data_IF_562056016762
#
_entry.id   IF_562056016762
#
_cell.length_a   1.000
_cell.length_b   1.000
_cell.length_c   1.000
_cell.angle_alpha   90.00
_cell.angle_beta   90.00
_cell.angle_gamma   90.00
#
_symmetry.space_group_name_H-M   'P 1'
#
loop_
_entity.id
_entity.type
_entity.pdbx_description
1 polymer ?
#
# COMPACT_ATOMS: atom_id res chain seq x y z
N UNK A 1 18.65 -34.78 -17.08
CA UNK A 1 18.15 -34.81 -16.02
C UNK A 1 17.56 -36.12 -15.41
N UNK A 2 17.10 -37.11 -15.75
CA UNK A 2 16.94 -38.43 -15.40
C UNK A 2 17.56 -38.88 -13.96
N UNK A 3 19.47 -38.98 -14.55
CA UNK A 3 19.73 -39.18 -13.64
C UNK A 3 19.73 -38.51 -12.74
N UNK A 4 19.24 -37.52 -12.56
CA UNK A 4 19.23 -36.29 -11.31
C UNK A 4 18.35 -36.82 -10.77
N UNK A 5 17.42 -37.51 -11.26
CA UNK A 5 15.69 -37.37 -10.40
C UNK A 5 16.05 -38.96 -9.70
N UNK A 6 17.00 -39.58 -10.43
CA UNK A 6 17.34 -41.11 -9.69
C UNK A 6 17.93 -41.02 -8.44
N UNK A 7 18.27 -39.91 -8.45
CA UNK A 7 19.29 -39.90 -6.91
C UNK A 7 18.29 -39.39 -5.66
N UNK A 8 17.24 -39.12 -6.10
CA UNK A 8 16.11 -38.73 -4.76
C UNK A 8 15.96 -39.85 -4.26
N UNK A 9 16.21 -41.01 -4.31
CA UNK A 9 15.74 -42.46 -3.92
C UNK A 9 16.96 -42.95 -2.44
N UNK A 10 18.22 -42.23 -2.87
CA UNK A 10 18.87 -41.62 -2.09
C UNK A 10 19.38 -40.58 -0.77
N UNK A 11 18.56 -40.03 -0.95
CA UNK A 11 17.82 -38.95 -0.11
C UNK A 11 17.37 -39.48 1.35
N UNK A 12 18.18 -39.32 2.29
CA UNK A 12 17.72 -39.64 3.95
C UNK A 12 16.94 -38.23 4.35
N UNK A 13 15.90 -38.81 4.35
CA UNK A 13 15.08 -37.70 5.05
C UNK A 13 15.07 -37.74 6.71
N UNK A 14 15.74 -36.73 7.13
CA UNK A 14 15.68 -37.10 8.68
C UNK A 14 14.41 -36.86 9.17
N UNK A 15 13.28 -37.35 10.07
CA UNK A 15 12.49 -36.84 10.96
C UNK A 15 12.91 -36.46 12.35
N UNK A 16 12.63 -35.79 12.52
CA UNK A 16 13.20 -34.62 14.00
C UNK A 16 11.76 -34.47 15.13
N UNK A 17 11.57 -35.20 15.84
CA UNK A 17 10.22 -35.14 16.46
C UNK A 17 10.47 -34.13 17.69
N UNK A 18 10.07 -33.01 17.82
CA UNK A 18 9.99 -32.16 19.00
C UNK A 18 8.82 -32.29 19.72
N UNK A 19 9.42 -32.21 21.27
CA UNK A 19 8.23 -32.09 22.50
C UNK A 19 7.24 -30.97 22.13
N UNK A 20 5.94 -31.56 22.58
CA UNK A 20 4.30 -30.80 22.37
C UNK A 20 4.57 -29.67 23.30
N UNK A 21 4.90 -29.70 24.01
CA UNK A 21 5.53 -28.49 24.90
C UNK A 21 6.45 -27.06 24.87
N UNK A 22 7.35 -27.36 23.78
CA UNK A 22 8.23 -26.24 23.39
C UNK A 22 7.47 -25.10 23.12
N UNK A 23 7.84 -24.02 23.02
CA UNK A 23 7.30 -22.82 22.48
C UNK A 23 7.80 -22.35 21.07
N UNK A 24 7.05 -21.61 20.68
CA UNK A 24 7.11 -21.28 19.30
C UNK A 24 8.58 -20.59 18.77
N UNK A 25 9.05 -19.79 19.57
CA UNK A 25 10.37 -19.07 18.95
C UNK A 25 11.20 -20.37 19.12
N UNK A 26 11.57 -21.44 19.82
CA UNK A 26 12.36 -22.86 20.46
C UNK A 26 12.18 -23.82 19.33
N UNK A 27 10.39 -23.81 18.61
CA UNK A 27 10.73 -24.53 17.37
C UNK A 27 11.33 -23.84 15.95
N UNK A 28 11.04 -22.69 15.86
CA UNK A 28 11.37 -21.69 15.03
C UNK A 28 13.19 -21.93 14.79
N UNK A 29 13.29 -21.67 16.37
CA UNK A 29 15.02 -21.90 15.92
C UNK A 29 16.15 -23.05 15.87
N UNK A 30 15.26 -24.02 16.36
CA UNK A 30 15.54 -24.96 16.15
C UNK A 30 15.29 -25.89 14.18
N UNK A 31 14.20 -25.35 14.12
CA UNK A 31 14.13 -25.11 12.15
C UNK A 31 15.11 -24.61 11.73
N UNK A 32 15.42 -23.03 11.50
CA UNK A 32 15.90 -22.19 11.37
C UNK A 32 17.76 -22.68 11.60
N UNK A 33 18.00 -23.41 12.68
CA UNK A 33 19.27 -23.89 13.18
C UNK A 33 19.78 -25.25 12.35
N UNK A 34 18.39 -26.26 12.19
CA UNK A 34 17.59 -27.25 10.60
C UNK A 34 17.97 -27.47 9.75
N UNK A 35 17.61 -26.01 9.12
CA UNK A 35 17.94 -25.80 7.59
C UNK A 35 18.53 -24.80 7.63
N UNK A 36 19.60 -25.53 7.24
CA UNK A 36 21.42 -25.03 7.03
C UNK A 36 21.58 -23.67 5.52
N UNK A 37 20.27 -23.73 4.93
CA UNK A 37 20.35 -23.16 3.47
C UNK A 37 19.03 -22.14 3.03
N UNK A 38 18.20 -21.51 4.11
CA UNK A 38 18.07 -20.05 3.79
C UNK A 38 16.35 -20.12 4.41
N UNK A 39 15.91 -19.27 3.82
CA UNK A 39 14.39 -18.41 4.30
C UNK A 39 14.09 -18.89 6.26
N UNK A 40 13.99 -17.82 7.00
CA UNK A 40 13.49 -17.85 8.68
C UNK A 40 11.97 -18.35 8.15
N UNK A 41 11.55 -19.03 8.73
CA UNK A 41 9.69 -19.17 9.02
C UNK A 41 9.59 -18.01 9.57
N UNK A 42 8.25 -17.20 9.36
CA UNK A 42 7.51 -16.32 10.06
C UNK A 42 6.41 -16.89 10.95
N UNK A 43 6.48 -16.54 11.67
CA UNK A 43 4.80 -16.74 12.54
C UNK A 43 3.88 -16.72 11.63
N UNK A 44 3.53 -15.97 10.37
CA UNK A 44 2.61 -16.28 9.75
C UNK A 44 2.84 -17.75 8.74
N UNK A 45 3.61 -18.58 9.02
CA UNK A 45 3.91 -19.82 8.49
C UNK A 45 3.72 -20.77 9.51
N UNK A 46 4.21 -20.55 10.79
CA UNK A 46 3.87 -21.53 11.41
C UNK A 46 1.77 -21.62 11.52
N UNK A 47 1.66 -20.18 11.98
CA UNK A 47 -0.13 -20.53 11.65
C UNK A 47 -0.68 -21.31 10.86
N UNK A 48 -0.35 -20.87 9.51
CA UNK A 48 -0.72 -21.70 7.78
C UNK A 48 -0.18 -23.30 8.11
N UNK A 49 0.82 -23.65 8.87
CA UNK A 49 1.23 -24.84 9.45
C UNK A 49 0.02 -25.67 10.63
N UNK A 50 -0.20 -24.92 11.11
CA UNK A 50 -1.03 -25.22 12.84
C UNK A 50 -2.85 -25.05 11.86
N UNK A 51 -3.23 -24.45 10.52
CA UNK A 51 -4.18 -24.43 10.55
C UNK A 51 -4.33 -25.51 9.80
N UNK A 52 -3.20 -26.03 8.47
CA UNK A 52 -3.19 -27.62 7.71
C UNK A 52 -3.57 -28.79 8.27
N UNK A 53 -2.72 -28.61 9.56
CA UNK A 53 -2.95 -29.79 10.29
C UNK A 53 -3.92 -30.12 11.08
N UNK A 54 -5.03 -29.10 11.20
CA UNK A 54 -6.47 -29.61 12.21
C UNK A 54 -7.31 -29.79 11.10
N UNK A 55 -7.81 -31.56 10.95
CA UNK A 55 -8.72 -31.89 10.38
C UNK A 55 -10.24 -31.50 11.03
N UNK A 56 -10.05 -31.74 12.48
CA UNK A 56 -11.52 -31.14 13.97
C UNK A 56 -12.17 -29.95 13.28
N UNK A 57 -11.58 -29.10 12.66
CA UNK A 57 -12.17 -27.86 13.27
C UNK A 57 -12.37 -27.19 11.09
N UNK A 58 -11.97 -28.01 10.46
CA UNK A 58 -12.09 -27.63 9.08
C UNK A 58 -10.97 -26.75 8.37
N UNK A 59 -9.51 -27.42 9.01
CA UNK A 59 -8.43 -26.58 9.07
C UNK A 59 -8.09 -26.54 7.58
N UNK A 60 -8.15 -27.79 6.78
CA UNK A 60 -7.69 -27.89 5.57
C UNK A 60 -8.59 -27.37 5.05
N UNK A 61 -9.83 -27.26 4.66
CA UNK A 61 -10.48 -26.09 4.05
C UNK A 61 -9.92 -24.58 4.32
N UNK A 62 -9.94 -24.12 5.49
CA UNK A 62 -9.76 -22.73 5.53
C UNK A 62 -8.34 -22.33 5.30
N UNK A 63 -7.45 -23.30 5.12
CA UNK A 63 -5.97 -23.31 4.74
C UNK A 63 -6.06 -23.50 3.06
N UNK A 64 -6.98 -23.64 2.79
CA UNK A 64 -7.59 -23.86 1.02
C UNK A 64 -7.65 -22.22 0.38
N UNK A 65 -8.85 -22.27 1.55
CA UNK A 65 -9.11 -20.73 1.48
C UNK A 65 -8.16 -19.39 1.40
N UNK A 66 -7.50 -19.45 2.53
CA UNK A 66 -6.06 -18.21 2.30
C UNK A 66 -5.58 -18.49 0.82
N UNK A 67 -4.92 -19.39 0.67
CA UNK A 67 -4.17 -19.85 -0.40
C UNK A 67 -5.07 -19.47 -1.61
N UNK A 68 -5.84 -19.81 -1.78
CA UNK A 68 -6.39 -19.78 -3.40
C UNK A 68 -7.21 -18.68 -3.51
N UNK A 69 -7.50 -17.75 -2.14
CA UNK A 69 -7.74 -15.81 -2.61
C UNK A 69 -6.52 -15.57 -2.98
N UNK A 70 -5.25 -15.92 -1.76
CA UNK A 70 -3.84 -15.11 -2.55
C UNK A 70 -3.45 -15.32 -4.13
N UNK A 71 -3.52 -16.53 -4.27
CA UNK A 71 -3.22 -17.31 -5.75
C UNK A 71 -4.57 -16.36 -6.79
N UNK A 72 -5.76 -16.46 -6.45
CA UNK A 72 -6.90 -16.06 -7.85
C UNK A 72 -6.35 -14.34 -7.61
N UNK A 73 -6.26 -13.47 -6.54
CA UNK A 73 -6.07 -11.95 -6.41
C UNK A 73 -4.84 -11.90 -7.12
N UNK A 74 -3.63 -12.75 -7.70
CA UNK A 74 -2.80 -12.46 -8.52
C UNK A 74 -3.19 -12.89 -9.57
N UNK A 75 -3.61 -14.29 -9.50
CA UNK A 75 -3.89 -14.89 -11.11
C UNK A 75 -5.23 -15.69 -11.37
N UNK A 76 -6.23 -14.74 -11.76
CA UNK A 76 -7.71 -14.85 -11.72
C UNK A 76 -8.27 -15.88 -12.29
N UNK A 77 -7.23 -16.07 -13.47
CA UNK A 77 -7.56 -17.59 -14.94
C UNK A 77 -7.28 -18.82 -13.96
N UNK A 78 -7.05 -19.21 -12.92
CA UNK A 78 -6.61 -20.40 -12.57
C UNK A 78 -7.83 -20.54 -11.70
N UNK A 79 -8.99 -19.93 -11.95
CA UNK A 79 -10.32 -20.43 -11.23
C UNK A 79 -11.26 -21.79 -11.82
N UNK A 80 -11.47 -21.95 -13.47
CA UNK A 80 -11.35 -23.35 -14.00
C UNK A 80 -10.25 -24.33 -13.37
N UNK A 81 -9.27 -24.39 -13.14
CA UNK A 81 -8.23 -25.29 -12.78
C UNK A 81 -8.57 -25.36 -11.10
N UNK A 82 -9.34 -24.70 -10.24
CA UNK A 82 -9.59 -24.86 -9.03
C UNK A 82 -10.75 -25.72 -9.18
N UNK A 83 -11.72 -25.19 -9.41
CA UNK A 83 -12.97 -25.78 -9.59
C UNK A 83 -13.19 -27.42 -10.31
N UNK A 84 -12.20 -27.54 -11.28
CA UNK A 84 -11.98 -29.07 -11.82
C UNK A 84 -11.02 -30.03 -10.62
N UNK A 85 -10.30 -29.46 -10.19
CA UNK A 85 -8.85 -30.37 -9.56
C UNK A 85 -9.27 -30.38 -7.85
N UNK A 86 -10.21 -29.49 -7.19
CA UNK A 86 -10.14 -29.35 -6.09
C UNK A 86 -11.97 -29.49 -5.76
N UNK A 87 -12.44 -30.52 -6.55
CA UNK A 87 -13.92 -30.12 -6.09
C UNK A 87 -15.00 -30.31 -4.72
N UNK A 88 -13.95 -30.81 -3.28
CA UNK A 88 -14.24 -30.91 -1.92
C UNK A 88 -14.39 -29.22 -1.92
N UNK A 89 -12.98 -28.41 -1.98
CA UNK A 89 -13.38 -27.11 -1.46
C UNK A 89 -14.33 -26.53 -2.50
N UNK A 90 -14.11 -26.33 -3.98
CA UNK A 90 -15.47 -25.73 -4.88
C UNK A 90 -16.82 -26.28 -4.32
N UNK A 91 -17.17 -27.25 -3.69
CA UNK A 91 -18.49 -27.56 -2.72
C UNK A 91 -18.58 -26.73 -1.67
N UNK A 92 -17.51 -25.91 -1.13
CA UNK A 92 -17.05 -25.90 0.44
C UNK A 92 -17.84 -24.08 0.68
N UNK A 93 -18.44 -23.85 1.67
CA UNK A 93 -18.37 -22.43 1.93
C UNK A 93 -17.97 -21.36 1.44
N UNK A 94 -16.63 -21.49 1.09
CA UNK A 94 -15.77 -20.45 0.46
C UNK A 94 -15.60 -20.24 -0.68
N UNK A 95 -15.84 -20.63 -0.80
CA UNK A 95 -15.61 -20.38 -3.23
C UNK A 95 -16.84 -19.99 -3.58
N UNK A 96 -18.22 -19.69 -3.17
CA UNK A 96 -18.92 -18.51 -3.44
C UNK A 96 -18.63 -17.29 -2.79
N UNK A 97 -17.98 -17.09 -1.72
CA UNK A 97 -17.63 -15.86 -1.41
C UNK A 97 -16.23 -15.20 -2.00
N UNK A 98 -15.71 -15.91 -2.63
CA UNK A 98 -14.19 -15.41 -3.43
C UNK A 98 -14.33 -16.02 -5.26
N UNK A 99 -14.99 -16.41 -5.33
CA UNK A 99 -15.48 -16.59 -6.72
C UNK A 99 -15.11 -15.69 -7.69
N UNK A 100 -15.96 -14.46 -7.21
CA UNK A 100 -15.78 -13.48 -8.35
C UNK A 100 -14.40 -12.51 -8.41
N UNK A 101 -13.41 -12.90 -7.63
CA UNK A 101 -11.72 -12.59 -7.97
C UNK A 101 -12.04 -12.95 -9.26
N UNK A 102 -12.36 -13.80 -10.24
CA UNK A 102 -12.30 -13.97 -11.58
C UNK A 102 -12.66 -13.27 -12.40
N UNK A 103 -13.39 -12.12 -11.79
CA UNK A 103 -13.35 -11.19 -12.61
C UNK A 103 -13.08 -9.26 -12.18
N UNK A 104 -11.88 -9.70 -11.88
CA UNK A 104 -10.95 -8.57 -11.33
C UNK A 104 -9.91 -8.44 -13.01
N UNK A 105 -10.03 -7.01 -12.98
CA UNK A 105 -8.91 -6.80 -14.16
C UNK A 105 -8.61 -5.83 -13.50
N UNK A 106 -6.69 -5.46 -13.03
CA UNK A 106 -6.41 -4.56 -12.57
C UNK A 106 -6.59 -4.67 -10.80
N UNK A 107 -6.07 -5.50 -10.15
CA UNK A 107 -6.53 -5.28 -8.85
C UNK A 107 -5.67 -3.90 -8.02
N UNK A 108 -5.80 -3.09 -7.09
CA UNK A 108 -4.91 -2.66 -6.56
C UNK A 108 -4.74 -3.21 -5.52
N UNK A 109 -4.67 -4.18 -4.67
CA UNK A 109 -5.01 -4.73 -3.63
C UNK A 109 -4.88 -6.67 -3.55
N UNK A 110 -3.10 -7.27 -3.75
CA UNK A 110 -2.90 -8.30 -3.77
C UNK A 110 -2.51 -8.86 -2.78
N UNK A 111 -3.01 -9.62 -1.64
CA UNK A 111 -2.97 -9.98 -0.98
C UNK A 111 -2.01 -10.97 -0.27
N UNK A 112 -0.59 -11.52 -0.02
CA UNK A 112 -0.45 -12.55 0.59
C UNK A 112 -0.94 -13.11 1.88
N UNK A 113 -0.77 -14.61 1.96
CA UNK A 113 -1.40 -15.34 2.97
C UNK A 113 -1.00 -14.35 4.39
N UNK A 114 0.27 -14.12 4.51
CA UNK A 114 0.82 -13.20 5.94
C UNK A 114 -0.33 -11.94 6.10
N UNK A 115 -0.70 -11.10 4.87
CA UNK A 115 -1.79 -9.94 4.75
C UNK A 115 -2.98 -10.58 5.23
N UNK A 116 -3.59 -11.70 4.59
CA UNK A 116 -5.30 -11.70 4.99
C UNK A 116 -5.27 -12.68 6.54
N UNK A 117 -4.03 -12.97 7.05
CA UNK A 117 -4.40 -13.69 8.50
C UNK A 117 -3.99 -12.62 9.37
N UNK A 118 -2.91 -11.11 9.02
CA UNK A 118 -2.54 -10.35 9.88
C UNK A 118 -4.29 -9.51 9.86
N UNK A 119 -4.78 -9.32 8.47
CA UNK A 119 -5.97 -8.78 8.54
C UNK A 119 -7.55 -9.57 9.27
N UNK A 120 -7.57 -10.71 9.10
CA UNK A 120 -8.37 -11.63 9.80
C UNK A 120 -7.91 -11.63 11.60
N UNK A 121 -6.57 -11.98 11.69
CA UNK A 121 -6.77 -12.41 13.08
C UNK A 121 -6.87 -11.01 13.79
N UNK A 122 -6.41 -10.21 13.46
CA UNK A 122 -6.15 -8.29 14.20
C UNK A 122 -7.54 -8.04 14.35
N UNK A 123 -8.75 -7.98 13.71
CA UNK A 123 -10.06 -7.46 13.53
C UNK A 123 -10.97 -8.15 14.30
N UNK A 124 -10.85 -10.06 14.29
CA UNK A 124 -11.45 -11.17 15.08
C UNK A 124 -10.94 -11.20 16.19
N UNK A 125 -9.44 -10.75 16.47
CA UNK A 125 -9.32 -11.62 17.94
C UNK A 125 -8.95 -10.44 18.97
N UNK A 126 -8.87 -8.93 18.24
CA UNK A 126 -8.46 -7.91 19.04
C UNK A 126 -6.67 -7.97 19.44
N UNK A 127 -5.74 -8.29 18.44
CA UNK A 127 -4.39 -8.99 18.94
C UNK A 127 -3.75 -8.74 17.64
N UNK A 128 -2.83 -8.16 17.74
CA UNK A 128 -1.95 -7.99 16.53
C UNK A 128 -0.57 -8.49 15.88
N UNK A 129 -0.04 -9.45 17.16
CA UNK A 129 0.78 -10.04 17.36
C UNK A 129 0.53 -11.53 16.97
N UNK A 130 1.29 -12.26 15.34
CA UNK A 130 0.95 -13.26 15.04
C UNK A 130 1.37 -14.29 15.61
N UNK A 131 1.86 -13.90 16.57
CA UNK A 131 2.13 -15.58 17.63
C UNK A 131 1.62 -15.59 18.57
N UNK A 132 0.51 -14.70 18.80
CA UNK A 132 -0.39 -14.78 18.96
C UNK A 132 -1.74 -16.00 18.96
N UNK A 133 -1.63 -15.82 17.58
CA UNK A 133 -2.65 -16.48 17.17
C UNK A 133 -2.21 -18.04 17.06
N UNK A 134 -0.91 -18.31 16.55
CA UNK A 134 -0.70 -19.57 16.47
C UNK A 134 -1.15 -19.92 18.01
N UNK A 135 -0.43 -19.94 19.03
CA UNK A 135 -0.57 -19.83 20.94
C UNK A 135 -2.64 -20.75 20.26
N UNK A 136 -3.35 -19.30 20.09
CA UNK A 136 -4.72 -19.31 20.37
C UNK A 136 -5.23 -21.02 19.26
N UNK A 137 -4.82 -21.11 18.18
CA UNK A 137 -4.97 -22.14 17.33
C UNK A 137 -4.52 -23.37 18.09
N UNK A 138 -3.38 -23.38 19.19
CA UNK A 138 -2.70 -24.19 19.94
C UNK A 138 -4.00 -24.81 20.54
N UNK A 139 -4.74 -23.86 20.68
CA UNK A 139 -5.61 -23.85 22.46
C UNK A 139 -5.07 -23.30 23.64
N UNK A 140 -3.91 -22.58 23.74
CA UNK A 140 -3.20 -21.75 24.72
C UNK A 140 -4.46 -20.88 25.05
N UNK A 141 -4.81 -21.13 26.77
CA UNK A 141 -4.95 -20.45 27.08
C UNK A 141 -4.65 -19.21 27.88
N UNK A 142 -4.45 -18.04 27.14
CA UNK A 142 -3.11 -17.07 27.98
C UNK A 142 -3.34 -16.95 29.75
N UNK A 143 -4.40 -16.76 30.21
CA UNK A 143 -4.70 -16.76 31.66
C UNK A 143 -4.35 -17.88 32.66
N UNK A 144 -4.77 -19.08 32.61
CA UNK A 144 -4.61 -20.15 33.13
C UNK A 144 -3.10 -20.72 32.54
N UNK A 145 -2.54 -20.57 31.75
CA UNK A 145 -1.21 -21.20 30.78
C UNK A 145 -1.53 -22.53 30.16
N UNK A 146 -2.67 -22.92 30.44
CA UNK A 146 -3.18 -24.42 29.63
C UNK A 146 -3.48 -24.44 28.55
N UNK A 147 -3.44 -25.71 27.74
CA UNK A 147 -3.87 -25.87 26.63
C UNK A 147 -5.70 -26.35 26.97
N UNK A 148 -6.37 -26.32 26.52
CA UNK A 148 -7.65 -26.10 26.28
C UNK A 148 -8.59 -26.32 24.81
N UNK A 149 -9.48 -27.91 24.60
CA UNK A 149 -9.73 -27.94 23.44
C UNK A 149 -11.28 -26.86 23.00
N UNK A 150 -11.33 -26.11 24.03
CA UNK A 150 -12.52 -25.11 23.92
C UNK A 150 -12.16 -23.63 23.13
N UNK A 151 -10.92 -23.46 23.68
CA UNK A 151 -10.04 -22.26 22.94
C UNK A 151 -9.81 -22.40 21.74
N UNK A 152 -9.19 -23.88 21.20
CA UNK A 152 -8.82 -24.35 20.03
C UNK A 152 -10.31 -24.19 19.02
N UNK A 153 -11.15 -24.29 19.97
CA UNK A 153 -12.70 -24.25 18.90
C UNK A 153 -13.16 -22.82 18.39
N UNK A 154 -13.13 -21.90 19.81
CA UNK A 154 -13.13 -20.82 19.42
C UNK A 154 -12.42 -19.97 18.52
N UNK A 155 -11.02 -20.28 18.66
CA UNK A 155 -9.89 -19.78 17.45
C UNK A 155 -10.21 -20.07 16.36
N UNK A 156 -10.26 -21.07 15.85
CA UNK A 156 -10.54 -21.85 14.28
C UNK A 156 -12.26 -21.12 14.23
N UNK A 157 -13.13 -20.94 14.89
CA UNK A 157 -13.94 -20.05 14.67
C UNK A 157 -14.06 -19.02 14.43
N UNK A 158 -13.37 -18.08 15.01
CA UNK A 158 -12.72 -16.66 14.71
C UNK A 158 -12.26 -16.33 13.86
N UNK A 159 -11.23 -17.43 13.41
CA UNK A 159 -10.31 -16.99 12.29
C UNK A 159 -11.14 -17.23 11.02
N UNK A 160 -12.26 -18.42 10.81
CA UNK A 160 -12.94 -18.64 9.92
C UNK A 160 -14.20 -17.40 9.49
N UNK A 161 -14.13 -16.77 10.54
CA UNK A 161 -14.92 -15.11 10.49
C UNK A 161 -14.00 -14.49 9.60
N UNK A 162 -13.00 -14.08 10.09
CA UNK A 162 -12.34 -13.31 9.90
C UNK A 162 -11.74 -13.10 8.36
N UNK A 163 -11.42 -14.43 8.39
CA UNK A 163 -11.28 -15.05 6.48
C UNK A 163 -12.38 -14.84 5.74
N UNK A 164 -13.86 -15.23 6.25
CA UNK A 164 -14.75 -14.57 5.40
C UNK A 164 -15.29 -13.28 5.36
N UNK A 165 -15.00 -12.48 6.21
CA UNK A 165 -15.02 -11.10 6.27
C UNK A 165 -14.14 -10.74 5.41
N UNK A 166 -12.57 -11.09 5.17
CA UNK A 166 -11.89 -10.71 4.15
C UNK A 166 -12.30 -11.22 2.76
N UNK A 167 -12.68 -12.09 2.78
CA UNK A 167 -12.88 -12.44 1.08
C UNK A 167 -14.21 -12.24 0.38
N UNK A 168 -15.25 -11.47 1.65
CA UNK A 168 -16.07 -10.79 0.86
C UNK A 168 -16.36 -9.75 -0.02
N UNK A 169 -16.71 -9.72 -1.10
CA UNK A 169 -16.74 -8.92 -2.36
C UNK A 169 -17.04 -7.29 -1.91
N UNK A 170 -18.38 -7.77 -1.20
CA UNK A 170 -18.56 -6.38 -0.54
C UNK A 170 -17.46 -5.38 0.51
N UNK A 171 -16.75 -6.20 1.19
CA UNK A 171 -15.69 -5.44 1.80
C UNK A 171 -14.49 -5.30 1.29
N UNK A 172 -14.11 -5.98 0.30
CA UNK A 172 -12.84 -5.63 -0.28
C UNK A 172 -13.23 -5.23 -1.59
N UNK A 173 -14.03 -4.85 -2.12
CA UNK A 173 -14.12 -3.88 -3.12
C UNK A 173 -14.88 -2.32 -2.56
N UNK A 174 -15.58 -2.77 -1.01
CA UNK A 174 -15.80 -1.35 -0.83
C UNK A 174 -14.18 -0.67 -0.17
N UNK A 175 -13.14 -1.32 0.51
CA UNK A 175 -11.80 -0.97 0.38
C UNK A 175 -11.26 -0.49 -0.34
N UNK A 176 -11.09 -1.36 -1.86
CA UNK A 176 -10.42 -0.87 -2.52
C UNK A 176 -11.21 0.35 -3.40
N UNK A 177 -12.45 0.41 -3.11
CA UNK A 177 -13.22 1.80 -3.57
C UNK A 177 -12.55 2.99 -2.86
N UNK A 178 -12.63 2.90 -1.41
CA UNK A 178 -11.76 3.90 -0.53
C UNK A 178 -11.05 3.97 -1.04
N UNK A 179 -10.24 3.28 -1.13
CA UNK A 179 -8.31 4.04 -1.27
C UNK A 179 -8.22 4.57 -2.69
N UNK A 180 -9.39 3.91 -4.24
CA UNK A 180 -9.17 4.98 -5.42
C UNK A 180 -9.84 6.61 -4.97
N UNK A 181 -10.87 6.36 -4.30
CA UNK A 181 -11.00 8.11 -3.85
C UNK A 181 -10.31 8.61 -2.98
N UNK A 182 -9.47 8.08 -2.91
CA UNK A 182 -8.30 9.05 -1.96
C UNK A 182 -7.15 9.39 -3.12
N UNK A 183 -7.33 8.71 -4.44
CA UNK A 183 -6.21 9.00 -4.99
C UNK A 183 -5.18 7.87 -5.66
N UNK A 184 -5.51 7.28 -4.73
CA UNK A 184 -4.59 6.01 -5.20
C UNK A 184 -4.81 4.94 -6.20
N UNK A 185 -5.00 5.47 -7.10
CA UNK A 185 -5.88 5.01 -8.62
C UNK A 185 -5.45 3.58 -9.29
N UNK A 186 -3.94 3.59 -8.90
CA UNK A 186 -2.77 2.06 -9.82
C UNK A 186 -2.46 1.49 -8.80
N UNK A 187 -2.23 -0.04 -9.04
CA UNK A 187 -1.34 -0.65 -8.07
C UNK A 187 0.19 -0.40 -7.74
N UNK A 188 0.62 0.46 -8.25
CA UNK A 188 1.89 1.00 -8.45
C UNK A 188 1.98 2.27 -7.31
N UNK A 189 0.67 2.96 -7.18
CA UNK A 189 0.55 4.02 -6.01
C UNK A 189 0.14 3.20 -4.79
N UNK A 190 0.29 1.73 -4.20
CA UNK A 190 0.03 1.60 -3.05
C UNK A 190 1.74 0.77 -2.51
N UNK A 191 2.59 1.93 -2.23
CA UNK A 191 3.61 1.57 -1.81
C UNK A 191 3.90 0.85 0.00
N UNK A 192 2.84 0.42 0.00
CA UNK A 192 2.83 -0.30 1.72
C UNK A 192 1.60 -1.36 1.90
N UNK A 193 1.70 -2.60 1.44
CA UNK A 193 0.96 -3.44 1.81
C UNK A 193 0.56 -3.29 3.64
N UNK A 194 1.52 -3.52 4.39
CA UNK A 194 0.87 -3.32 6.03
C UNK A 194 0.10 -1.57 6.02
N UNK A 195 -0.09 -0.69 5.26
CA UNK A 195 -1.10 0.44 5.20
C UNK A 195 -2.40 -0.12 4.90
N UNK A 196 -2.14 -0.66 3.50
CA UNK A 196 -3.75 -1.40 3.74
C UNK A 196 -4.11 -2.23 4.24
N UNK A 197 -3.47 -3.24 5.03
CA UNK A 197 -3.91 -4.38 5.83
C UNK A 197 -4.41 -3.64 6.94
N UNK A 198 -3.99 -2.22 7.88
CA UNK A 198 -4.54 -1.37 8.56
C UNK A 198 -5.87 -0.94 8.30
N UNK A 199 -5.47 -0.26 7.28
CA UNK A 199 -6.95 -0.24 6.42
C UNK A 199 -8.14 -0.88 6.69
N UNK A 200 -8.07 -2.17 6.34
CA UNK A 200 -9.02 -2.67 6.44
C UNK A 200 -9.40 -3.61 7.45
N UNK A 201 -9.01 -3.48 8.21
CA UNK A 201 -9.00 -3.75 10.06
C UNK A 201 -9.87 -3.13 10.55
N UNK A 202 -9.73 -1.21 10.02
CA UNK A 202 -10.29 -0.30 10.09
C UNK A 202 -11.72 -0.24 9.77
N UNK A 203 -11.24 -0.71 8.60
CA UNK A 203 -12.93 -0.97 7.80
C UNK A 203 -13.80 -1.55 8.43
N UNK A 204 -13.12 -2.90 8.50
CA UNK A 204 -13.77 -4.07 9.23
C UNK A 204 -14.58 -3.85 10.70
N UNK A 205 -13.60 -3.18 11.30
CA UNK A 205 -13.59 -2.80 12.67
C UNK A 205 -15.14 -1.99 12.93
N UNK A 206 -14.77 -0.83 12.23
CA UNK A 206 -15.63 0.09 11.78
C UNK A 206 -17.74 -0.09 11.24
N UNK A 207 -17.46 -1.42 10.61
CA UNK A 207 -18.43 -1.90 10.19
C UNK A 207 -19.14 -2.70 10.94
N UNK A 208 -18.25 -3.35 12.38
CA UNK A 208 -18.61 -4.15 13.20
C UNK A 208 -19.12 -3.38 14.52
N UNK A 209 -18.88 -2.45 14.60
CA UNK A 209 -19.14 -1.22 15.92
C UNK A 209 -20.33 -0.28 15.27
N UNK A 210 -20.65 -0.43 13.71
CA UNK A 210 -21.83 0.37 13.24
C UNK A 210 -21.67 1.70 12.95
N UNK A 211 -20.46 2.13 12.78
CA UNK A 211 -19.66 3.37 12.08
C UNK A 211 -20.76 3.76 10.85
N UNK A 212 -21.84 4.87 10.63
CA UNK A 212 -21.58 5.13 9.53
C UNK A 212 -20.81 5.27 8.42
N UNK A 213 -21.47 4.69 7.03
CA UNK A 213 -20.09 4.46 6.17
C UNK A 213 -20.02 5.67 5.52
N UNK A 214 -20.54 7.15 5.17
CA UNK A 214 -19.53 7.90 4.78
C UNK A 214 -17.99 8.38 5.76
N UNK A 215 -19.12 7.97 7.18
CA UNK A 215 -18.11 8.49 8.43
C UNK A 215 -16.91 7.78 8.38
N UNK A 216 -17.21 6.25 8.56
CA UNK A 216 -15.62 5.26 7.55
C UNK A 216 -15.17 5.67 6.97
N UNK A 217 -15.47 5.92 5.87
CA UNK A 217 -15.06 6.07 4.25
C UNK A 217 -13.96 6.95 4.80
N UNK A 218 -14.21 8.41 4.88
CA UNK A 218 -13.34 9.07 5.48
C UNK A 218 -12.37 8.91 6.45
N UNK A 219 -12.78 8.14 8.06
CA UNK A 219 -11.77 7.72 8.39
C UNK A 219 -10.47 6.82 7.76
N UNK A 220 -11.15 5.92 7.04
CA UNK A 220 -10.34 4.81 6.51
C UNK A 220 -9.06 5.32 5.60
N UNK A 221 -9.73 6.81 4.84
CA UNK A 221 -9.03 7.28 3.57
C UNK A 221 -7.71 8.25 4.62
N UNK A 222 -8.26 8.76 5.28
CA UNK A 222 -7.37 9.93 6.16
C UNK A 222 -6.34 8.44 6.76
N UNK A 223 -6.78 7.79 7.74
CA UNK A 223 -6.27 6.61 8.40
C UNK A 223 -4.71 6.15 7.86
N UNK A 224 -5.42 5.68 5.92
CA UNK A 224 -4.45 4.82 5.25
C UNK A 224 -2.98 5.94 4.50
N UNK A 225 -3.49 7.70 4.47
CA UNK A 225 -3.10 8.36 4.24
C UNK A 225 -1.46 8.91 5.43
N UNK A 226 -2.37 8.84 6.76
CA UNK A 226 -1.25 9.18 7.49
C UNK A 226 -0.73 7.86 8.07
N UNK A 227 -0.65 7.02 7.46
CA UNK A 227 -0.32 5.43 8.03
C UNK A 227 0.98 5.76 6.81
N UNK A 228 0.81 5.97 5.90
CA UNK A 228 1.72 6.49 4.70
C UNK A 228 3.23 7.66 4.89
N UNK A 229 2.58 8.35 5.11
CA UNK A 229 3.11 9.58 5.45
C UNK A 229 3.80 10.01 6.35
N UNK A 230 3.41 9.03 7.14
CA UNK A 230 4.37 8.81 9.04
C UNK A 230 5.08 7.67 8.49
N UNK A 231 5.25 6.69 7.96
CA UNK A 231 5.68 5.52 8.16
C UNK A 231 5.15 4.37 8.99
N UNK A 232 4.21 4.61 9.51
CA UNK A 232 3.45 4.21 10.50
C UNK A 232 3.76 2.51 10.89
N UNK A 233 3.72 1.96 9.66
CA UNK A 233 3.69 0.58 9.74
C UNK A 233 4.72 0.09 9.23
N UNK A 234 5.67 0.45 9.09
CA UNK A 234 7.20 -0.20 8.27
C UNK A 234 8.48 -0.32 9.85
N UNK A 235 7.95 -0.01 10.55
CA UNK A 235 8.73 -0.15 11.53
C UNK A 235 8.69 -1.63 12.53
N UNK A 236 8.09 -1.30 13.86
CA UNK A 236 7.30 -2.60 14.65
C UNK A 236 6.22 -2.98 14.43
N UNK A 237 5.60 -3.54 13.35
CA UNK A 237 4.66 -3.50 12.51
C UNK A 237 3.57 -4.48 13.78
N UNK A 238 3.95 -5.42 14.33
CA UNK A 238 3.20 -6.26 14.99
C UNK A 238 2.73 -5.70 16.26
N UNK A 239 3.75 -5.17 16.98
CA UNK A 239 3.52 -3.93 18.57
C UNK A 239 2.59 -2.98 17.98
N UNK A 240 2.66 -2.15 16.61
CA UNK A 240 1.91 -1.65 16.23
C UNK A 240 0.66 -2.12 16.06
N UNK A 241 0.13 -2.81 15.41
CA UNK A 241 -1.05 -3.47 14.84
C UNK A 241 -1.97 -3.84 16.12
N UNK A 242 -0.95 -4.23 17.48
CA UNK A 242 -1.40 -4.99 18.53
C UNK A 242 -1.85 -3.66 19.33
N UNK A 243 -1.49 -2.99 19.63
CA UNK A 243 -1.36 -1.03 20.21
C UNK A 243 -3.04 -0.67 19.94
N UNK A 244 -2.90 -0.33 18.77
CA UNK A 244 -4.01 -0.35 17.94
C UNK A 244 -5.00 -0.72 17.86
N UNK A 245 -5.10 -2.12 17.48
CA UNK A 245 -6.40 -2.79 17.55
C UNK A 245 -6.50 -2.54 19.68
N UNK A 246 -6.42 -2.89 20.09
CA UNK A 246 -6.36 -2.89 21.34
C UNK A 246 -7.07 -1.83 21.83
N UNK A 247 -6.31 -0.56 21.70
CA UNK A 247 -6.61 0.96 21.77
C UNK A 247 -8.74 0.89 21.18
N UNK A 248 -8.34 0.36 20.04
CA UNK A 248 -9.66 0.63 19.10
C UNK A 248 -10.47 -0.29 20.12
N UNK A 249 -10.30 -1.37 20.75
CA UNK A 249 -11.24 -2.19 21.50
C UNK A 249 -11.69 -1.01 22.89
N UNK A 250 -10.73 -0.38 23.60
CA UNK A 250 -11.17 0.24 24.97
C UNK A 250 -11.94 1.34 24.49
N UNK A 251 -11.67 1.95 23.59
CA UNK A 251 -12.33 3.45 23.52
C UNK A 251 -13.15 3.77 22.47
N UNK A 252 -13.70 2.88 20.95
CA UNK A 252 -13.89 2.89 20.22
C UNK A 252 -13.01 3.39 18.95
N UNK A 253 -13.45 2.92 17.36
CA UNK A 253 -12.52 3.37 16.14
C UNK A 253 -12.54 5.04 16.21
N UNK A 254 -13.34 4.95 16.44
CA UNK A 254 -13.67 6.72 15.49
C UNK A 254 -13.34 7.61 16.86
N UNK A 255 -12.75 7.58 17.63
CA UNK A 255 -12.10 8.39 19.14
C UNK A 255 -10.36 8.09 19.11
N UNK A 256 -10.16 6.70 18.93
CA UNK A 256 -9.04 6.44 18.96
C UNK A 256 -8.35 6.84 17.36
N UNK A 257 -8.94 6.59 16.34
CA UNK A 257 -8.16 7.00 14.90
C UNK A 257 -8.23 8.90 14.85
N UNK A 258 -9.13 9.08 15.18
CA UNK A 258 -8.97 10.74 15.52
C UNK A 258 -7.98 10.97 16.35
N UNK A 259 -7.60 10.67 17.03
CA UNK A 259 -6.93 11.04 18.29
C UNK A 259 -5.29 10.85 17.90
N UNK A 260 -4.69 9.90 17.44
CA UNK A 260 -4.06 9.34 16.40
C UNK A 260 -3.58 10.30 15.17
N UNK A 261 -4.47 9.71 14.36
CA UNK A 261 -4.14 11.48 13.42
C UNK A 261 -3.64 12.34 13.83
N UNK A 262 -4.40 13.33 14.36
CA UNK A 262 -3.94 14.72 15.12
C UNK A 262 -2.53 14.14 15.88
N UNK A 263 -2.36 13.44 16.12
CA UNK A 263 -1.13 13.26 17.05
C UNK A 263 0.42 13.18 15.79
N UNK A 264 -0.20 12.34 14.78
CA UNK A 264 0.91 12.23 13.98
C UNK A 264 1.12 13.09 13.17
N UNK A 265 0.24 13.66 12.89
CA UNK A 265 -0.19 14.25 11.58
C UNK A 265 -0.50 16.22 12.41
N UNK A 266 0.41 16.91 13.13
CA UNK A 266 0.46 17.86 13.31
C UNK A 266 0.21 19.26 12.48
N UNK A 267 -0.05 20.50 13.12
CA UNK A 267 -0.06 21.59 12.30
C UNK A 267 1.01 21.48 11.42
N UNK A 268 2.22 21.92 11.92
CA UNK A 268 3.86 21.86 11.94
C UNK A 268 4.31 20.61 11.24
N UNK A 269 3.51 19.12 10.73
CA UNK A 269 3.94 18.35 9.99
C UNK A 269 4.47 18.56 8.62
N UNK A 270 3.66 19.54 8.03
CA UNK A 270 2.84 20.60 6.78
C UNK A 270 4.78 21.43 6.03
N UNK A 271 4.74 22.13 6.84
CA UNK A 271 5.63 23.09 6.92
C UNK A 271 7.03 23.13 7.06
N UNK A 272 7.03 22.13 8.21
CA UNK A 272 8.26 22.01 8.98
C UNK A 272 9.29 20.20 8.61
N UNK A 273 8.53 18.97 8.87
CA UNK A 273 8.76 18.00 8.57
C UNK A 273 8.93 17.51 7.04
N UNK A 274 7.16 17.72 6.85
CA UNK A 274 7.18 16.92 5.18
C UNK A 274 7.89 17.19 4.04
N UNK A 275 8.55 18.41 4.16
CA UNK A 275 9.06 19.28 3.04
C UNK A 275 10.78 18.76 3.21
N UNK A 276 11.09 18.13 4.68
CA UNK A 276 12.31 17.89 4.46
C UNK A 276 12.62 16.37 3.75
N UNK A 277 11.20 15.59 4.86
CA UNK A 277 11.64 13.59 4.07
C UNK A 277 10.92 13.56 2.68
N UNK A 278 10.59 15.10 2.25
CA UNK A 278 10.68 15.11 0.88
C UNK A 278 11.79 15.06 -0.20
N UNK A 279 13.16 15.11 0.48
CA UNK A 279 14.64 15.13 0.58
C UNK A 279 15.06 13.81 -0.17
N UNK A 280 14.60 13.37 -1.01
CA UNK A 280 14.35 12.37 -1.82
C UNK A 280 14.27 11.60 -3.59
N UNK A 281 15.61 11.27 -3.84
CA UNK A 281 15.70 10.59 -5.33
C UNK A 281 14.58 9.16 -5.95
N UNK A 282 14.29 9.10 -4.54
CA UNK A 282 13.23 7.53 -4.85
C UNK A 282 11.72 7.92 -5.38
N UNK A 283 11.61 7.58 -6.79
CA UNK A 283 9.90 7.88 -7.26
C UNK A 283 9.06 7.12 -6.58
N UNK A 284 9.61 6.06 -6.09
CA UNK A 284 8.71 5.07 -5.14
C UNK A 284 8.44 5.44 -3.57
N UNK A 285 9.02 6.50 -3.43
CA UNK A 285 8.95 7.51 -1.90
C UNK A 285 7.37 7.64 -1.64
N UNK A 286 7.13 6.95 -0.49
CA UNK A 286 5.99 6.93 -0.28
C UNK A 286 5.30 8.86 -0.07
N UNK A 287 6.25 9.85 0.22
CA UNK A 287 5.66 11.42 0.20
C UNK A 287 5.43 11.47 -1.30
N UNK A 288 6.01 10.84 -2.51
CA UNK A 288 5.72 11.64 -3.75
C UNK A 288 4.67 10.31 -4.31
N UNK A 289 4.38 9.51 -4.08
CA UNK A 289 3.33 8.58 -4.01
C UNK A 289 2.15 9.25 -3.70
N UNK A 290 2.33 9.47 -2.77
CA UNK A 290 1.08 10.78 -2.25
C UNK A 290 0.69 11.82 -2.52
N UNK A 291 1.50 13.24 -3.33
CA UNK A 291 1.55 14.03 -4.22
C UNK A 291 0.90 13.64 -4.94
N UNK A 292 1.51 12.23 -6.03
CA UNK A 292 0.74 12.01 -7.35
C UNK A 292 -0.78 11.45 -6.68
N UNK A 293 -1.04 10.89 -5.64
CA UNK A 293 -2.53 11.19 -4.97
C UNK A 293 -2.99 11.98 -5.30
N UNK A 294 -2.85 12.94 -4.64
CA UNK A 294 -3.41 14.40 -4.12
C UNK A 294 -3.48 15.16 -5.66
N UNK A 295 -2.63 14.60 -6.51
CA UNK A 295 -2.73 15.55 -7.54
C UNK A 295 -3.92 15.03 -8.62
N UNK A 296 -3.82 13.71 -8.32
CA UNK A 296 -5.19 12.62 -9.26
C UNK A 296 -6.77 12.65 -8.38
N UNK A 297 -6.92 13.25 -7.31
CA UNK A 297 -7.54 13.36 -6.37
C UNK A 297 -8.33 14.67 -6.39
N UNK A 298 -7.92 15.74 -6.62
CA UNK A 298 -7.34 17.21 -6.87
C UNK A 298 -8.00 17.58 -8.08
N UNK A 299 -8.16 16.22 -8.74
CA UNK A 299 -8.10 16.81 -10.16
C UNK A 299 -7.12 17.30 -11.29
N UNK A 300 -6.12 17.88 -10.44
CA UNK A 300 -4.65 18.55 -11.54
C UNK A 300 -4.40 17.59 -12.36
N UNK A 301 -4.09 18.97 -13.18
CA UNK A 301 -3.84 19.03 -14.71
C UNK A 301 -1.80 18.34 -15.01
N UNK A 302 -1.93 17.43 -15.80
CA UNK A 302 -0.81 17.20 -15.91
C UNK A 302 0.28 18.48 -16.30
N UNK A 303 1.48 18.51 -16.25
CA UNK A 303 2.45 19.95 -16.31
C UNK A 303 2.30 19.86 -17.71
N UNK A 304 1.82 21.42 -18.60
CA UNK A 304 1.83 21.87 -19.06
C UNK A 304 0.02 21.43 -20.45
N UNK A 305 0.10 20.75 -19.51
CA UNK A 305 -1.54 19.78 -20.12
C UNK A 305 -2.95 20.89 -20.27
N UNK A 306 -3.61 21.12 -21.17
CA UNK A 306 -4.77 21.76 -21.26
C UNK A 306 -5.82 20.70 -20.68
N UNK A 307 -5.83 19.46 -20.52
CA UNK A 307 -6.63 18.92 -20.71
C UNK A 307 -6.86 17.23 -20.08
N UNK A 308 -6.04 17.35 -19.94
CA UNK A 308 -5.41 15.59 -19.55
C UNK A 308 -5.15 15.14 -18.17
N UNK A 309 -5.76 14.83 -17.19
CA UNK A 309 -5.46 15.22 -15.51
C UNK A 309 -4.26 13.93 -15.34
N UNK A 310 -4.07 14.65 -14.32
CA UNK A 310 -2.58 13.54 -13.75
C UNK A 310 -3.48 12.31 -13.57
N UNK A 311 -4.00 12.17 -13.21
CA UNK A 311 -5.24 10.55 -13.23
C UNK A 311 -5.19 10.20 -14.26
N UNK A 312 -5.89 10.53 -15.06
CA UNK A 312 -5.35 9.96 -16.46
C UNK A 312 -3.89 9.48 -16.98
N UNK A 313 -3.47 10.28 -16.61
CA UNK A 313 -1.59 9.95 -17.17
C UNK A 313 -1.62 8.49 -15.99
N UNK A 314 -1.71 8.45 -15.29
CA UNK A 314 -1.43 7.35 -14.21
C UNK A 314 -2.42 6.12 -14.36
N UNK A 315 -3.48 6.17 -15.16
CA UNK A 315 -4.15 5.26 -15.44
C UNK A 315 -3.45 4.63 -17.11
N UNK A 316 -3.17 5.42 -17.25
CA UNK A 316 -2.23 4.94 -19.25
C UNK A 316 -0.76 4.68 -18.97
N UNK A 317 -0.63 4.13 -17.54
CA UNK A 317 1.28 4.80 -17.47
C UNK A 317 2.04 5.56 -17.81
N UNK A 318 1.60 7.10 -18.03
CA UNK A 318 1.97 7.92 -18.38
C UNK A 318 3.66 8.08 -17.48
N UNK A 319 4.83 8.81 -18.25
CA UNK A 319 5.82 8.64 -17.72
C UNK A 319 6.26 10.47 -16.61
N UNK A 320 7.15 10.32 -15.47
CA UNK A 320 7.29 10.94 -14.88
C UNK A 320 8.62 11.81 -15.84
N UNK A 321 8.32 12.78 -15.99
CA UNK A 321 9.68 13.84 -16.45
C UNK A 321 10.45 15.10 -15.48
N UNK A 322 11.53 15.44 -15.94
CA UNK A 322 11.90 16.24 -15.04
C UNK A 322 11.98 17.54 -15.63
N UNK A 323 11.15 18.86 -14.91
CA UNK A 323 11.47 20.19 -14.77
C UNK A 323 12.59 20.59 -15.37
N UNK A 324 13.53 20.40 -14.45
CA UNK A 324 15.32 20.86 -14.58
C UNK A 324 15.67 19.79 -15.62
N UNK A 325 15.85 19.73 -16.85
CA UNK A 325 15.82 18.50 -18.13
C UNK A 325 17.31 17.91 -17.48
N UNK A 326 17.14 16.02 -17.20
CA UNK A 326 18.27 15.57 -16.82
C UNK A 326 19.73 16.17 -17.75
N UNK A 327 19.71 15.59 -19.32
CA UNK A 327 20.81 16.06 -19.70
C UNK A 327 21.62 17.82 -19.19
N UNK A 328 20.87 18.34 -19.08
CA UNK A 328 20.64 19.55 -18.90
C UNK A 328 21.90 19.62 -17.63
N UNK A 329 21.46 19.22 -16.56
CA UNK A 329 21.88 18.83 -15.47
C UNK A 329 23.21 18.48 -14.72
N UNK A 330 23.10 16.94 -16.22
CA UNK A 330 24.51 16.54 -16.58
C UNK A 330 25.39 16.85 -16.71
N UNK A 331 25.44 18.38 -17.83
CA UNK A 331 26.35 18.71 -18.40
C UNK A 331 26.94 19.77 -17.06
N UNK A 332 25.87 20.11 -16.25
CA UNK A 332 26.49 20.57 -15.44
C UNK A 332 27.26 20.06 -14.08
N UNK A 333 27.64 18.81 -14.36
CA UNK A 333 28.21 17.57 -13.76
C UNK A 333 27.49 17.81 -12.15
N UNK A 334 25.95 17.45 -12.22
CA UNK A 334 25.34 17.39 -11.31
C UNK A 334 25.31 15.05 -11.21
N UNK A 335 24.90 14.84 -10.30
CA UNK A 335 25.06 13.60 -9.52
C UNK A 335 23.16 13.00 -9.94
N UNK A 336 23.47 11.40 -10.04
CA UNK A 336 21.85 10.70 -10.55
C UNK A 336 20.71 11.03 -9.39
N UNK A 337 21.72 11.09 -7.42
CA UNK A 337 20.62 11.20 -6.86
C UNK A 337 19.74 13.06 -6.75
N UNK A 338 20.92 13.76 -7.33
CA UNK A 338 21.24 14.78 -7.77
C UNK A 338 19.89 15.29 -8.09
N UNK A 339 20.05 15.33 -9.90
CA UNK A 339 18.74 15.45 -11.06
C UNK A 339 17.69 14.35 -10.63
N UNK A 340 17.77 13.05 -10.36
CA UNK A 340 16.14 12.31 -9.98
C UNK A 340 15.46 12.89 -8.11
N UNK A 341 15.74 13.75 -7.79
CA UNK A 341 15.12 14.45 -6.74
C UNK A 341 13.60 14.31 -7.40
N UNK A 342 12.32 13.78 -6.23
CA UNK A 342 11.35 13.88 -6.72
C UNK A 342 11.07 15.54 -6.85
N UNK A 343 11.33 16.18 -6.00
CA UNK A 343 10.90 18.03 -6.35
C UNK A 343 11.30 17.98 -8.24
N UNK A 344 11.64 17.51 -8.41
CA UNK A 344 12.18 17.80 -9.98
C UNK A 344 11.62 17.08 -10.38
N UNK A 345 10.47 15.94 -10.65
CA UNK A 345 9.49 15.14 -11.17
C UNK A 345 8.20 15.97 -11.38
N UNK A 346 7.62 16.20 -12.51
CA UNK A 346 6.12 16.17 -13.30
C UNK A 346 5.51 15.01 -13.57
N UNK A 347 4.32 14.55 -14.07
CA UNK A 347 3.27 13.87 -15.13
C UNK A 347 2.99 14.99 -15.57
N UNK A 348 3.27 14.71 -17.02
CA UNK A 348 3.36 15.10 -18.37
C UNK A 348 3.09 14.45 -19.46
N UNK A 349 2.18 14.87 -20.66
CA UNK A 349 2.21 13.91 -21.61
C UNK A 349 4.08 14.12 -22.17
N UNK A 350 3.88 12.93 -23.48
CA UNK A 350 5.39 12.50 -24.05
C UNK A 350 5.39 13.52 -24.91
N UNK A 351 4.29 14.11 -25.75
CA UNK A 351 4.88 14.99 -26.58
C UNK A 351 5.54 16.61 -25.84
N UNK A 352 4.99 16.52 -24.81
CA UNK A 352 5.54 17.89 -24.15
C UNK A 352 6.74 17.47 -23.30
N UNK A 353 6.69 16.90 -22.92
CA UNK A 353 8.05 16.31 -22.76
C UNK A 353 9.65 16.09 -23.50
N UNK A 354 9.10 15.88 -25.18
CA UNK A 354 9.67 15.74 -26.16
C UNK A 354 9.80 17.35 -26.88
N UNK A 355 9.11 18.01 -26.20
CA UNK A 355 9.09 19.33 -27.01
C UNK A 355 10.09 20.08 -26.12
N UNK A 356 10.10 20.20 -24.97
CA UNK A 356 11.25 20.67 -23.80
C UNK A 356 13.02 19.74 -24.21
N UNK A 357 12.67 18.66 -24.24
CA UNK A 357 13.98 18.23 -24.78
C UNK A 357 15.38 17.98 -23.85
N UNK A 358 16.32 18.60 -23.96
CA UNK A 358 17.34 19.20 -23.26
C UNK A 358 17.93 20.42 -23.04
N UNK A 359 16.95 21.41 -23.11
CA UNK A 359 17.07 22.92 -23.35
C UNK A 359 16.66 23.06 -21.65
N UNK A 360 17.81 24.23 -21.77
CA UNK A 360 18.27 24.96 -20.21
C UNK A 360 16.77 25.50 -19.65
N UNK A 361 16.57 25.60 -18.08
CA UNK A 361 15.42 25.77 -18.04
C UNK A 361 14.81 27.26 -18.40
N UNK A 362 16.20 28.07 -18.07
CA UNK A 362 15.64 29.51 -18.76
C UNK A 362 15.35 29.67 -20.01
N UNK A 363 16.06 29.03 -20.93
CA UNK A 363 15.04 29.29 -22.14
C UNK A 363 13.92 28.71 -22.56
N UNK A 364 13.19 27.52 -21.88
CA UNK A 364 12.17 27.06 -22.12
C UNK A 364 11.23 27.65 -21.47
N UNK A 365 11.25 27.89 -20.16
CA UNK A 365 10.36 28.52 -19.23
C UNK A 365 9.87 30.34 -20.19
N UNK A 366 11.40 30.71 -20.90
CA UNK A 366 10.95 32.12 -22.17
C UNK A 366 9.98 31.68 -22.66
N UNK A 367 10.50 30.94 -23.52
CA UNK A 367 9.74 30.40 -24.43
C UNK A 367 8.33 29.72 -24.10
N UNK A 368 7.66 29.58 -22.67
CA UNK A 368 6.47 29.31 -22.52
C UNK A 368 5.76 30.57 -22.38
N UNK A 369 6.54 31.46 -21.50
CA UNK A 369 5.97 33.25 -21.62
C UNK A 369 5.13 33.51 -22.50
N UNK A 370 6.79 33.19 -23.96
CA UNK A 370 6.49 34.02 -24.92
C UNK A 370 4.88 33.48 -25.62
N UNK A 371 4.60 31.79 -25.57
CA UNK A 371 3.83 31.49 -25.64
C UNK A 371 1.88 31.65 -25.17
N UNK A 372 2.33 32.56 -24.02
CA UNK A 372 1.29 32.79 -23.37
C UNK A 372 0.93 33.88 -23.82
N UNK A 373 1.82 35.10 -24.23
CA UNK A 373 1.37 35.91 -24.69
C UNK A 373 1.45 36.63 -26.61
N UNK A 374 0.71 35.43 -27.03
CA UNK A 374 0.38 35.60 -28.51
C UNK A 374 1.78 34.95 -29.50
N UNK A 375 2.89 34.69 -28.74
CA UNK A 375 3.74 34.20 -29.36
C UNK A 375 3.30 32.03 -30.13
N UNK A 376 4.21 31.83 -30.45
CA UNK A 376 4.11 30.51 -31.50
C UNK A 376 3.74 29.40 -29.94
N UNK A 377 3.24 28.66 -30.25
CA UNK A 377 2.44 27.19 -29.81
C UNK A 377 3.80 26.40 -29.58
N UNK A 378 4.48 25.82 -28.84
CA UNK A 378 5.39 25.14 -28.53
C UNK A 378 5.44 23.75 -27.47
N UNK A 379 4.71 24.15 -26.64
CA UNK A 379 4.45 23.47 -25.36
C UNK A 379 3.18 22.82 -25.08
N UNK A 380 2.34 22.30 -25.59
CA UNK A 380 1.28 21.88 -24.66
C UNK A 380 0.51 22.86 -25.64
N UNK A 381 -0.95 22.87 -25.07
CA UNK A 381 -2.17 23.51 -25.88
C UNK A 381 -2.40 24.88 -25.14
N UNK A 382 -1.83 24.96 -23.41
CA UNK A 382 -2.18 26.26 -22.35
C UNK A 382 -1.67 27.63 -23.89
N UNK A 383 -2.45 28.80 -23.85
CA UNK A 383 -2.10 29.92 -24.83
C UNK A 383 -2.29 31.46 -23.94
N UNK A 384 -2.87 30.87 -22.38
CA UNK A 384 -3.12 32.09 -21.81
C UNK A 384 -2.65 31.63 -20.33
N UNK A 385 -2.10 33.24 -19.29
CA UNK A 385 -1.45 33.47 -18.97
C UNK A 385 -1.98 32.63 -17.28
N UNK A 386 -3.24 32.82 -17.97
CA UNK A 386 -4.66 32.46 -16.19
C UNK A 386 -4.43 31.07 -16.40
N UNK A 387 -4.48 30.38 -17.26
CA UNK A 387 -4.59 28.70 -17.40
C UNK A 387 -3.16 27.82 -17.27
N UNK A 388 -1.71 28.99 -17.65
CA UNK A 388 -0.75 28.58 -17.41
C UNK A 388 -0.84 28.76 -15.57
N UNK A 389 -0.79 29.93 -14.90
CA UNK A 389 -0.70 30.28 -13.58
C UNK A 389 -1.44 29.14 -12.38
N UNK A 390 -2.88 28.52 -13.18
CA UNK A 390 -3.49 27.61 -12.80
C UNK A 390 -2.58 25.95 -12.85
N UNK A 391 -2.33 26.09 -13.93
CA UNK A 391 -1.38 24.83 -13.70
C UNK A 391 0.18 24.59 -13.20
N UNK A 392 0.73 25.93 -13.19
CA UNK A 392 1.49 25.88 -12.29
C UNK A 392 1.84 25.62 -10.93
N UNK A 393 0.31 25.79 -10.64
CA UNK A 393 -0.32 26.12 -8.82
C UNK A 393 -0.89 24.88 -8.76
N UNK A 394 -1.11 24.29 -9.88
CA UNK A 394 -1.93 22.51 -9.42
C UNK A 394 -0.72 21.22 -9.58
N UNK A 395 0.79 21.59 -10.23
CA UNK A 395 1.79 20.95 -10.62
C UNK A 395 3.22 21.28 -9.44
N UNK A 396 2.50 22.43 -8.42
CA UNK A 396 3.53 23.11 -7.36
C UNK A 396 4.76 23.56 -7.81
N UNK A 397 4.87 24.37 -9.17
CA UNK A 397 5.56 25.59 -9.76
C UNK A 397 6.03 26.61 -8.74
N UNK A 398 6.84 27.06 -8.73
CA UNK A 398 7.32 28.48 -7.90
C UNK A 398 6.60 29.64 -8.67
N UNK A 399 5.89 30.55 -8.04
CA UNK A 399 5.24 31.39 -9.03
C UNK A 399 6.37 32.71 -9.81
N UNK A 400 7.38 32.59 -9.74
CA UNK A 400 8.70 33.36 -9.95
C UNK A 400 8.70 32.81 -11.49
N UNK A 401 8.43 31.51 -11.60
CA UNK A 401 8.78 30.99 -12.96
C UNK A 401 7.80 31.39 -13.92
N UNK A 402 6.37 31.56 -13.30
CA UNK A 402 5.64 32.50 -14.38
C UNK A 402 6.16 32.77 -15.30
N UNK A 403 6.91 34.25 -14.17
CA UNK A 403 7.54 35.40 -15.12
C UNK A 403 8.89 35.38 -15.67
N UNK A 404 9.39 33.85 -16.36
CA UNK A 404 10.35 33.44 -17.06
C UNK A 404 11.73 33.75 -15.87
N UNK A 405 11.41 33.80 -14.44
CA UNK A 405 12.52 34.07 -13.49
C UNK A 405 12.61 32.83 -12.65
N UNK A 406 13.52 31.79 -13.52
CA UNK A 406 14.23 30.92 -13.75
C UNK A 406 15.56 30.54 -11.95
N UNK A 407 14.56 30.04 -10.51
CA UNK A 407 15.67 30.48 -9.70
C UNK A 407 16.97 29.03 -9.58
N UNK A 408 18.06 29.49 -9.18
CA UNK A 408 18.52 28.36 -9.26
C UNK A 408 17.88 26.50 -8.95
N UNK A 409 18.56 25.38 -8.88
CA UNK A 409 18.20 24.66 -8.75
C UNK A 409 17.52 24.11 -7.54
N UNK A 410 18.86 24.28 -6.73
CA UNK A 410 18.73 23.53 -4.74
C UNK A 410 17.61 24.84 -4.74
N UNK A 411 17.61 25.91 -4.57
CA UNK A 411 15.80 27.26 -4.23
C UNK A 411 15.25 26.53 -5.10
N UNK A 412 15.16 25.85 -6.05
CA UNK A 412 13.86 25.47 -6.82
C UNK A 412 13.74 24.53 -6.44
N UNK A 413 14.41 23.20 -5.44
CA UNK A 413 13.74 22.10 -5.18
C UNK A 413 13.43 22.39 -3.77
N UNK A 414 14.00 23.76 -3.16
CA UNK A 414 13.55 24.12 -1.75
C UNK A 414 12.13 24.57 -1.79
N UNK A 415 12.25 25.37 -2.53
CA UNK A 415 10.39 25.46 -2.66
C UNK A 415 9.23 25.04 -3.78
N UNK A 416 9.78 24.11 -4.35
CA UNK A 416 8.66 23.03 -4.77
C UNK A 416 8.70 22.16 -4.06
N UNK A 417 9.33 21.50 -2.83
CA UNK A 417 9.08 20.74 -1.70
C UNK A 417 8.07 21.22 -0.47
N UNK A 418 8.36 22.35 -0.26
CA UNK A 418 7.41 23.26 0.21
C UNK A 418 5.68 23.42 -0.12
N UNK A 419 5.81 23.91 -1.63
CA UNK A 419 4.92 24.00 -2.22
C UNK A 419 4.06 22.56 -2.74
N UNK A 420 4.93 21.60 -2.67
CA UNK A 420 4.44 19.90 -3.16
C UNK A 420 3.67 19.79 -1.52
N UNK A 421 4.28 19.65 -0.20
CA UNK A 421 4.13 19.69 0.72
C UNK A 421 2.46 20.18 1.39
N UNK A 422 1.90 21.01 0.96
CA UNK A 422 1.16 22.50 0.90
C UNK A 422 0.10 21.92 -0.19
N UNK A 423 0.17 21.18 -1.23
CA UNK A 423 -0.62 20.43 -1.89
C UNK A 423 -1.32 19.65 -1.19
N UNK A 424 -0.54 18.41 -0.65
CA UNK A 424 -0.80 17.23 0.07
C UNK A 424 -1.57 17.96 1.16
N UNK A 425 -1.00 18.96 2.36
CA UNK A 425 -2.15 19.31 3.10
C UNK A 425 -3.46 19.63 2.51
N UNK A 426 -4.08 20.14 1.76
CA UNK A 426 -5.00 20.63 0.92
C UNK A 426 -5.84 19.53 0.93
N UNK A 427 -5.12 18.39 0.34
CA UNK A 427 -5.84 17.41 -0.14
C UNK A 427 -5.94 16.39 0.68
N UNK A 428 -5.40 16.03 2.27
CA UNK A 428 -5.46 15.63 3.61
C UNK A 428 -7.09 16.41 3.99
N UNK A 429 -7.14 17.26 3.45
CA UNK A 429 -8.32 18.15 4.42
C UNK A 429 -9.42 18.35 3.73
N UNK A 430 -9.77 17.42 2.40
CA UNK A 430 -10.72 17.05 1.86
C UNK A 430 -10.69 15.37 1.88
N UNK A 431 -10.14 14.69 2.12
CA UNK A 431 -10.37 13.44 2.14
C UNK A 431 -11.32 12.73 2.94
#
# INVERSE_FOLDING_TARGET
>A
MLQRLSKIVYNHVGVIELAEDLDIETVTEIFIRVNSAGVPLSQADFAMSKIAVNEKYGGHLLRKAIDYFCHLAKAPEVVSTIEKNDPEFAGSEFWPAMRWLAEVNDPLYVPTYTDMLRVAFTFEFGRGRLQDLVALLSGRNFETKQYEESIAEESFAKLKSGVHAFIKKTHFDRLTMILRSAGFVTADLISSQNAVNAAYILYLRGRREGVPADELERLVRRWYVMSILTGRYSGNLESTFDVDIRQIEAQGLVRYAETVIENEIPPTFWTGMLPQLMNTSSGQSPYFIAYLAAQARLGDKGFLSTNITVRDLLLNRGDKHHIFPRKYLQKQGLSRSRYNQIANFVMAQSEINIAIGDKPPEVYFREILEQVNGGPKRYGGITDPDTLRQNFEENCLPVSMLNGEVPDFETFLTERRRLMALRIKRWFEVL
#
